data_IF_667209195100
#
_entry.id   IF_667209195100
#
_cell.length_a   1.000
_cell.length_b   1.000
_cell.length_c   1.000
_cell.angle_alpha   90.00
_cell.angle_beta   90.00
_cell.angle_gamma   90.00
#
_symmetry.space_group_name_H-M   'P 1'
#
loop_
_entity.id
_entity.type
_entity.pdbx_description
1 polymer ?
#
# COMPACT_ATOMS: atom_id res chain seq x y z
N UNK A 1 34.70 39.59 -34.40
CA UNK A 1 33.99 40.21 -33.37
C UNK A 1 32.39 39.94 -33.63
N UNK A 2 31.78 39.70 -34.49
CA UNK A 2 30.04 39.44 -34.92
C UNK A 2 29.85 38.44 -34.38
N UNK A 3 30.06 37.48 -33.54
CA UNK A 3 29.51 36.01 -33.00
C UNK A 3 29.58 36.56 -31.67
N UNK A 4 30.62 37.41 -30.93
CA UNK A 4 30.53 37.38 -29.30
C UNK A 4 29.44 38.38 -29.43
N UNK A 5 28.52 39.29 -30.09
CA UNK A 5 28.12 40.14 -29.72
C UNK A 5 26.75 39.34 -29.94
N UNK A 6 26.78 38.63 -30.92
CA UNK A 6 25.33 37.80 -31.05
C UNK A 6 25.24 36.91 -30.02
N UNK A 7 25.62 36.37 -28.96
CA UNK A 7 25.99 35.80 -27.92
C UNK A 7 25.60 36.45 -27.12
N UNK A 8 26.17 37.61 -26.99
CA UNK A 8 25.53 38.79 -25.40
C UNK A 8 24.42 38.89 -26.17
N UNK A 9 23.55 39.11 -26.86
CA UNK A 9 22.32 39.54 -27.12
C UNK A 9 21.35 38.32 -26.59
N UNK A 10 22.03 37.05 -27.21
CA UNK A 10 21.05 35.54 -26.89
C UNK A 10 21.21 35.50 -25.32
N UNK A 11 22.37 35.90 -25.08
CA UNK A 11 22.24 35.55 -23.58
C UNK A 11 21.15 36.83 -22.33
N UNK A 12 21.33 37.65 -22.86
CA UNK A 12 20.29 38.52 -22.32
C UNK A 12 18.76 38.17 -22.47
N UNK A 13 18.62 37.67 -23.08
CA UNK A 13 17.49 37.82 -24.28
C UNK A 13 16.98 36.69 -23.09
N UNK A 14 17.87 35.44 -22.66
CA UNK A 14 17.62 34.53 -22.09
C UNK A 14 16.99 34.48 -20.60
N UNK A 15 18.01 35.39 -19.90
CA UNK A 15 18.08 35.96 -18.93
C UNK A 15 16.97 36.60 -18.34
N UNK A 16 16.46 37.40 -19.54
CA UNK A 16 14.80 38.37 -19.28
C UNK A 16 13.56 36.57 -19.42
N UNK A 17 13.65 36.09 -19.88
CA UNK A 17 12.81 34.57 -20.54
C UNK A 17 12.86 34.05 -19.23
N UNK A 18 14.14 33.52 -18.37
CA UNK A 18 14.35 33.27 -16.78
C UNK A 18 13.65 34.07 -15.69
N UNK A 19 13.57 35.12 -15.79
CA UNK A 19 12.60 35.98 -14.75
C UNK A 19 11.41 36.48 -15.08
N UNK A 20 11.11 36.21 -15.98
CA UNK A 20 9.89 36.63 -16.53
C UNK A 20 8.29 36.03 -16.20
N UNK A 21 8.45 34.97 -15.06
CA UNK A 21 7.05 33.89 -14.69
C UNK A 21 7.24 34.46 -13.07
N UNK A 22 6.81 35.89 -12.84
CA UNK A 22 6.25 35.99 -11.53
C UNK A 22 4.38 36.34 -11.61
N UNK A 23 3.73 35.21 -11.89
CA UNK A 23 2.56 34.95 -11.88
C UNK A 23 1.98 35.98 -10.66
N UNK A 24 2.23 36.75 -10.12
CA UNK A 24 2.20 37.27 -8.76
C UNK A 24 0.83 38.31 -9.14
N UNK A 25 -0.06 38.21 -10.03
CA UNK A 25 -1.21 39.02 -10.30
C UNK A 25 -2.14 38.68 -9.44
N UNK A 26 -1.85 37.84 -7.73
CA UNK A 26 -2.63 37.47 -6.86
C UNK A 26 -2.99 38.69 -6.11
N UNK A 27 -2.35 39.80 -5.97
CA UNK A 27 -2.63 40.87 -5.09
C UNK A 27 -3.01 42.28 -5.75
N UNK A 28 -3.30 41.94 -6.96
CA UNK A 28 -3.90 43.04 -7.93
C UNK A 28 -5.02 43.55 -7.48
N UNK A 29 -5.73 44.70 -6.74
CA UNK A 29 -7.00 44.82 -6.17
C UNK A 29 -6.97 44.80 -4.71
N UNK A 30 -6.60 43.93 -4.18
CA UNK A 30 -6.43 43.71 -2.65
C UNK A 30 -5.80 44.80 -1.67
N UNK A 31 -5.19 45.68 -2.44
CA UNK A 31 -4.04 46.57 -2.00
C UNK A 31 -5.17 47.80 -1.56
N UNK A 32 -5.95 48.08 -2.85
CA UNK A 32 -6.94 49.53 -2.75
C UNK A 32 -7.89 48.99 -1.61
N UNK A 33 -8.45 47.21 -0.94
CA UNK A 33 -9.24 47.13 -0.19
C UNK A 33 -8.81 47.34 1.34
N UNK A 34 -9.80 48.20 1.91
CA UNK A 34 -9.82 48.34 3.19
C UNK A 34 -9.70 46.73 3.80
N UNK A 35 -9.09 46.55 5.38
CA UNK A 35 -8.61 45.16 5.88
C UNK A 35 -10.03 44.53 6.48
N UNK A 36 -11.85 45.36 6.47
CA UNK A 36 -12.59 45.18 6.60
C UNK A 36 -13.42 44.99 5.60
N UNK A 37 -13.21 45.36 4.30
CA UNK A 37 -13.68 44.59 3.23
C UNK A 37 -13.38 43.06 2.04
N UNK A 38 -12.13 42.87 3.40
CA UNK A 38 -11.78 41.02 2.28
C UNK A 38 -12.66 40.37 2.99
N UNK A 39 -12.76 39.90 1.87
CA UNK A 39 -13.53 38.23 1.25
C UNK A 39 -13.10 37.70 2.08
N UNK A 40 -13.17 37.10 3.05
CA UNK A 40 -12.47 35.89 3.61
C UNK A 40 -13.16 34.52 3.65
N UNK A 41 -12.67 33.70 2.85
CA UNK A 41 -13.12 32.16 2.48
C UNK A 41 -13.21 31.15 3.90
N UNK A 42 -13.73 31.06 4.96
CA UNK A 42 -13.29 30.03 6.28
C UNK A 42 -14.30 29.27 6.27
N UNK A 43 -13.58 27.90 5.93
CA UNK A 43 -14.22 26.66 6.47
C UNK A 43 -15.17 25.99 7.22
N UNK A 44 -16.56 26.61 7.99
CA UNK A 44 -16.77 26.53 9.56
C UNK A 44 -16.68 25.04 9.79
N UNK A 45 -17.63 24.20 8.97
CA UNK A 45 -17.14 22.73 9.30
C UNK A 45 -17.13 21.62 8.56
N UNK A 46 -16.21 20.55 8.25
CA UNK A 46 -16.09 19.73 7.30
C UNK A 46 -16.47 18.03 8.30
N UNK A 47 -18.14 17.61 7.28
CA UNK A 47 -18.73 16.77 8.10
C UNK A 47 -18.11 15.59 7.64
N UNK A 48 -16.96 14.87 8.05
CA UNK A 48 -16.30 13.55 7.78
C UNK A 48 -17.17 11.89 8.43
N UNK A 49 -17.56 11.95 7.32
CA UNK A 49 -18.21 10.49 7.94
C UNK A 49 -17.69 9.06 7.41
N UNK A 50 -17.45 8.63 8.73
CA UNK A 50 -16.65 6.59 8.47
C UNK A 50 -17.47 5.63 8.89
N UNK A 51 -17.41 4.35 8.04
CA UNK A 51 -18.17 3.19 8.35
C UNK A 51 -16.94 2.11 8.36
N UNK A 52 -17.05 1.43 8.89
CA UNK A 52 -16.55 0.16 8.94
C UNK A 52 -17.50 -0.69 8.06
N UNK A 53 -17.52 -1.51 7.14
CA UNK A 53 -18.26 -2.29 6.28
C UNK A 53 -17.06 -4.09 6.03
N UNK A 54 -18.06 -4.69 6.56
CA UNK A 54 -17.30 -5.84 5.97
C UNK A 54 -16.73 -5.73 4.59
N UNK A 55 -15.82 -6.54 4.55
CA UNK A 55 -15.55 -7.05 3.30
C UNK A 55 -15.86 -7.74 2.35
N UNK A 56 -16.72 -8.89 3.15
CA UNK A 56 -17.29 -9.71 2.54
C UNK A 56 -18.89 -9.54 2.09
N UNK A 57 -19.08 -8.54 2.30
CA UNK A 57 -20.23 -7.53 2.17
C UNK A 57 -20.06 -6.77 0.41
N UNK A 58 -18.40 -6.68 0.48
CA UNK A 58 -18.27 -5.79 -1.02
C UNK A 58 -18.22 -6.73 -1.96
N UNK A 59 -17.06 -7.34 -1.73
CA UNK A 59 -16.88 -8.18 -2.81
C UNK A 59 -17.72 -9.55 -2.82
N UNK A 60 -18.39 -9.77 -3.84
CA UNK A 60 -18.85 -11.02 -4.04
C UNK A 60 -17.93 -12.49 -4.36
N UNK A 61 -17.52 -13.25 -3.44
CA UNK A 61 -16.46 -13.82 -4.06
C UNK A 61 -15.08 -13.60 -2.87
N UNK A 62 -14.65 -13.21 -1.94
CA UNK A 62 -13.86 -12.59 -0.84
C UNK A 62 -12.92 -11.84 -1.57
N UNK A 63 -12.09 -11.91 -0.53
CA UNK A 63 -10.23 -10.92 -0.70
C UNK A 63 -9.42 -11.56 -1.74
N UNK A 64 -8.74 -11.01 -2.75
CA UNK A 64 -7.87 -11.66 -3.23
C UNK A 64 -6.24 -11.58 -2.25
N UNK A 65 -5.97 -12.73 -1.58
CA UNK A 65 -4.82 -13.03 -0.87
C UNK A 65 -3.66 -13.55 -1.33
N UNK A 66 -3.12 -13.07 -2.53
CA UNK A 66 -1.81 -14.10 -3.21
C UNK A 66 -0.75 -12.87 -2.68
N UNK A 67 0.02 -14.03 -1.68
CA UNK A 67 1.20 -13.53 -1.27
C UNK A 67 2.27 -14.33 -1.46
N UNK A 68 3.47 -14.47 -1.77
CA UNK A 68 4.72 -14.78 -1.23
C UNK A 68 5.69 -14.41 0.23
N UNK A 69 5.12 -13.30 1.06
CA UNK A 69 6.02 -12.87 1.90
C UNK A 69 4.11 -12.83 3.36
N UNK A 70 3.77 -13.58 3.80
CA UNK A 70 2.96 -13.51 4.30
C UNK A 70 3.55 -13.06 5.71
N UNK A 71 2.57 -12.84 6.65
CA UNK A 71 2.67 -12.02 7.87
C UNK A 71 2.04 -12.87 9.32
N UNK A 72 3.24 -13.07 9.47
CA UNK A 72 3.06 -14.25 11.08
C UNK A 72 3.42 -13.77 12.22
N UNK A 73 2.36 -14.21 13.02
CA UNK A 73 2.86 -13.75 14.76
C UNK A 73 2.13 -13.27 15.09
N UNK A 74 2.54 -12.35 16.61
CA UNK A 74 1.43 -11.51 17.29
C UNK A 74 2.75 -10.70 17.79
N UNK A 75 2.02 -9.46 18.14
CA UNK A 75 2.25 -8.34 18.74
C UNK A 75 1.04 -7.77 18.88
N UNK A 76 1.61 -6.75 20.27
CA UNK A 76 1.17 -5.97 20.99
C UNK A 76 1.14 -3.85 20.71
N UNK A 77 0.13 -3.58 20.02
CA UNK A 77 0.18 -2.00 19.79
C UNK A 77 -0.69 -1.56 20.89
N UNK A 78 -0.03 -0.10 21.39
CA UNK A 78 -0.86 0.60 22.43
C UNK A 78 -2.39 1.15 21.82
N UNK A 79 -2.04 1.01 20.66
CA UNK A 79 -3.57 1.93 20.40
C UNK A 79 -4.81 0.57 19.76
N UNK A 80 -4.45 -0.20 18.87
CA UNK A 80 -5.04 -0.94 18.75
C UNK A 80 -5.23 -2.31 19.17
N UNK A 81 -4.51 -2.52 19.87
CA UNK A 81 -4.13 -3.63 21.37
C UNK A 81 -3.23 -5.11 20.82
N UNK A 82 -3.58 -6.42 21.19
CA UNK A 82 -2.97 -7.41 20.68
C UNK A 82 -3.50 -7.83 19.07
N UNK A 83 -2.58 -7.31 18.38
CA UNK A 83 -2.67 -7.99 16.81
C UNK A 83 -2.05 -9.34 16.33
N UNK A 84 -3.05 -10.44 16.11
CA UNK A 84 -2.65 -11.79 15.67
C UNK A 84 -2.40 -12.00 14.50
N UNK A 85 -1.67 -12.66 13.95
CA UNK A 85 -1.52 -12.95 12.15
C UNK A 85 -1.45 -14.01 11.97
N UNK A 86 -2.28 -14.91 11.47
CA UNK A 86 -1.77 -16.63 10.70
C UNK A 86 -2.47 -16.95 9.98
N UNK A 87 -1.28 -17.59 9.36
CA UNK A 87 -1.34 -17.80 7.46
C UNK A 87 -1.89 -19.18 7.17
N UNK A 88 -2.91 -19.39 6.57
CA UNK A 88 -3.14 -20.92 5.93
C UNK A 88 -3.16 -20.80 4.32
N UNK A 89 -2.76 -21.74 3.49
CA UNK A 89 -2.66 -21.60 2.15
C UNK A 89 -2.53 -22.78 1.39
N UNK A 90 -2.58 -22.88 -0.08
CA UNK A 90 -2.03 -24.31 -0.78
C UNK A 90 -1.02 -23.52 -1.37
N UNK A 91 0.10 -24.56 -1.68
CA UNK A 91 1.29 -24.42 -2.35
C UNK A 91 1.00 -24.45 -3.66
N UNK A 92 1.25 -23.73 -4.51
CA UNK A 92 1.20 -23.58 -6.06
C UNK A 92 2.67 -23.58 -6.58
N UNK A 93 2.87 -24.43 -7.81
CA UNK A 93 3.68 -24.32 -8.58
C UNK A 93 4.44 -23.23 -8.98
N UNK A 94 6.07 -22.58 -9.05
CA UNK A 94 6.87 -21.88 -9.70
C UNK A 94 6.11 -21.46 -11.06
N UNK A 95 5.92 -20.42 -11.69
CA UNK A 95 5.27 -20.30 -13.26
C UNK A 95 5.91 -21.17 -14.52
N UNK A 96 5.50 -21.75 -14.86
CA UNK A 96 5.68 -22.84 -16.30
C UNK A 96 5.73 -23.72 -15.85
N UNK A 97 6.39 -24.37 -14.24
CA UNK A 97 6.61 -25.37 -13.95
C UNK A 97 5.19 -26.11 -13.48
N UNK A 98 4.78 -27.61 -13.18
CA UNK A 98 3.86 -28.27 -13.27
C UNK A 98 4.90 -30.06 -12.80
N UNK A 99 4.14 -30.55 -11.73
CA UNK A 99 4.81 -32.28 -12.10
C UNK A 99 4.55 -32.98 -12.72
N UNK A 100 5.56 -33.67 -13.25
CA UNK A 100 5.24 -35.06 -14.21
C UNK A 100 3.76 -35.41 -14.07
N UNK A 101 3.10 -36.09 -15.37
CA UNK A 101 2.33 -37.01 -15.57
C UNK A 101 2.30 -37.93 -14.50
N UNK A 102 0.96 -38.61 -14.00
CA UNK A 102 1.10 -39.61 -12.76
C UNK A 102 2.32 -39.27 -11.40
N UNK A 103 2.34 -38.65 -10.90
CA UNK A 103 3.20 -38.20 -10.00
C UNK A 103 2.37 -37.90 -8.49
N UNK A 104 2.60 -38.78 -7.77
CA UNK A 104 1.54 -38.37 -6.14
C UNK A 104 2.55 -38.05 -5.33
N UNK A 105 1.68 -36.69 -4.55
CA UNK A 105 3.03 -35.90 -3.60
C UNK A 105 2.52 -36.97 -2.44
N UNK A 106 4.31 -37.38 -2.14
CA UNK A 106 4.33 -38.24 -0.89
C UNK A 106 4.61 -37.76 0.59
N UNK A 107 5.40 -36.60 0.56
CA UNK A 107 5.36 -35.46 1.82
C UNK A 107 6.07 -33.99 1.49
N UNK A 108 5.67 -32.83 2.32
CA UNK A 108 5.71 -31.59 2.14
C UNK A 108 6.83 -31.18 3.03
N UNK A 109 7.79 -30.60 3.10
CA UNK A 109 8.82 -29.70 3.92
C UNK A 109 8.70 -28.18 3.76
N UNK A 110 8.09 -27.73 4.90
CA UNK A 110 8.16 -26.15 4.77
C UNK A 110 9.37 -25.83 5.29
N UNK A 111 10.22 -24.72 5.28
CA UNK A 111 10.87 -24.11 5.45
C UNK A 111 10.73 -22.28 5.52
N UNK A 112 10.45 -22.24 6.73
CA UNK A 112 10.23 -20.48 7.26
C UNK A 112 11.65 -19.71 7.40
N UNK A 113 11.38 -18.83 6.12
CA UNK A 113 12.30 -17.60 6.34
C UNK A 113 12.25 -16.04 6.65
N UNK A 114 12.28 -15.53 7.66
CA UNK A 114 11.96 -14.16 8.02
C UNK A 114 13.09 -13.06 7.37
N UNK A 115 12.59 -11.96 6.60
CA UNK A 115 13.48 -11.18 5.90
C UNK A 115 13.31 -9.46 6.88
N UNK A 116 12.30 -9.86 7.66
CA UNK A 116 11.91 -8.51 8.46
C UNK A 116 11.26 -9.29 9.53
N UNK A 117 11.22 -8.38 10.83
CA UNK A 117 10.81 -8.39 12.40
C UNK A 117 10.20 -7.15 13.10
N UNK A 118 9.46 -7.55 13.54
CA UNK A 118 8.98 -6.39 14.44
C UNK A 118 8.99 -6.54 15.87
N UNK A 119 9.54 -6.00 16.73
CA UNK A 119 9.79 -6.16 17.95
C UNK A 119 11.15 -6.62 18.40
N UNK A 120 11.28 -7.50 19.41
CA UNK A 120 12.46 -8.22 20.11
C UNK A 120 12.69 -9.34 19.01
N UNK A 121 14.14 -9.31 18.30
CA UNK A 121 14.15 -9.68 17.20
C UNK A 121 14.94 -11.11 18.16
N UNK A 122 15.44 -11.19 19.19
CA UNK A 122 15.96 -12.57 20.26
C UNK A 122 14.79 -13.43 20.88
N UNK A 123 13.60 -12.82 20.98
CA UNK A 123 12.70 -13.99 21.27
C UNK A 123 12.58 -14.50 20.50
N UNK A 124 12.44 -15.64 21.26
CA UNK A 124 12.09 -17.40 21.05
C UNK A 124 10.77 -17.02 19.93
N UNK A 125 10.30 -17.60 18.70
CA UNK A 125 8.94 -17.58 18.22
C UNK A 125 8.49 -18.99 18.18
N UNK A 126 7.65 -19.56 18.45
CA UNK A 126 7.20 -20.79 18.44
C UNK A 126 5.73 -20.72 17.53
N UNK A 127 5.81 -21.70 16.12
CA UNK A 127 5.17 -22.06 15.23
C UNK A 127 4.96 -23.27 15.23
N UNK A 128 3.78 -23.27 15.29
CA UNK A 128 2.91 -24.62 15.15
C UNK A 128 2.47 -24.68 13.40
N UNK A 129 2.28 -25.51 12.80
CA UNK A 129 2.15 -26.10 11.61
C UNK A 129 1.06 -27.18 11.25
N UNK A 130 0.21 -27.35 10.77
CA UNK A 130 -0.92 -28.24 10.66
C UNK A 130 -1.06 -28.26 9.19
N UNK A 131 -1.58 -29.37 8.64
CA UNK A 131 -1.91 -30.01 7.49
C UNK A 131 -3.63 -29.50 7.38
N UNK A 132 -4.06 -28.77 6.45
CA UNK A 132 -5.39 -28.27 6.18
C UNK A 132 -6.07 -29.80 5.86
N UNK A 133 -7.25 -30.35 6.03
CA UNK A 133 -7.88 -31.14 5.82
C UNK A 133 -9.28 -31.26 4.83
N UNK A 134 -8.82 -30.18 4.51
CA UNK A 134 -10.41 -29.61 3.47
C UNK A 134 -9.63 -29.03 2.33
N UNK A 135 -9.63 -29.22 0.80
CA UNK A 135 -9.47 -28.25 0.01
C UNK A 135 -10.05 -26.27 0.18
N UNK A 136 -9.54 -25.84 0.19
CA UNK A 136 -9.54 -24.30 0.20
C UNK A 136 -10.58 -24.38 -1.33
N UNK A 137 -11.62 -23.25 -1.42
CA UNK A 137 -12.72 -22.96 -2.43
C UNK A 137 -11.84 -22.83 -3.77
N UNK A 138 -11.65 -23.58 -4.04
CA UNK A 138 -11.11 -23.53 -5.59
C UNK A 138 -11.75 -22.24 -6.62
N UNK A 139 -10.49 -21.81 -7.08
CA UNK A 139 -10.90 -19.98 -8.49
C UNK A 139 -11.33 -18.75 -7.67
N UNK A 140 -10.64 -18.61 -6.21
CA UNK A 140 -10.66 -17.33 -5.97
C UNK A 140 -9.55 -16.97 -4.50
N UNK A 141 -8.87 -16.49 -5.14
CA UNK A 141 -7.70 -16.18 -4.04
C UNK A 141 -7.98 -15.75 -2.68
N UNK A 142 -9.54 -15.86 -1.94
CA UNK A 142 -10.12 -15.57 -1.41
C UNK A 142 -10.04 -16.51 -0.17
N UNK A 143 -9.85 -15.37 0.92
CA UNK A 143 -9.99 -15.89 2.43
C UNK A 143 -11.04 -16.03 3.33
N UNK A 144 -11.98 -16.17 2.38
CA UNK A 144 -13.24 -16.71 2.77
C UNK A 144 -13.58 -18.20 2.82
N UNK A 145 -13.28 -18.65 4.06
CA UNK A 145 -12.75 -19.86 4.81
C UNK A 145 -12.72 -19.82 6.37
N UNK A 146 -13.63 -20.44 7.17
CA UNK A 146 -13.45 -20.59 8.51
C UNK A 146 -11.92 -21.50 8.83
N UNK A 147 -10.90 -21.07 9.31
CA UNK A 147 -9.64 -21.87 9.83
C UNK A 147 -10.25 -22.98 11.27
N UNK A 148 -10.81 -22.41 11.54
CA UNK A 148 -11.53 -23.60 12.57
C UNK A 148 -12.61 -24.70 12.35
N UNK A 149 -12.69 -24.36 10.79
CA UNK A 149 -13.67 -25.87 9.98
C UNK A 149 -13.04 -26.57 9.25
N UNK A 150 -11.51 -26.10 9.35
CA UNK A 150 -10.59 -26.90 8.34
C UNK A 150 -9.49 -27.73 9.14
#
# INVERSE_FOLDING_TARGET
>A
MKHKNILYIISLSIVTLLYSCDDSLKNIGFTIQPESDRITVGIDSLYISAKTVSVDSLLPGGIFAKTNSPVLGEYKDPLFGTIKSDFAGEFYYPEGNKFPDNTTIDSVKVAVFYNSWRGDSLAPVNLSVYEINKTLPAGSHSINFDPTSM
#
